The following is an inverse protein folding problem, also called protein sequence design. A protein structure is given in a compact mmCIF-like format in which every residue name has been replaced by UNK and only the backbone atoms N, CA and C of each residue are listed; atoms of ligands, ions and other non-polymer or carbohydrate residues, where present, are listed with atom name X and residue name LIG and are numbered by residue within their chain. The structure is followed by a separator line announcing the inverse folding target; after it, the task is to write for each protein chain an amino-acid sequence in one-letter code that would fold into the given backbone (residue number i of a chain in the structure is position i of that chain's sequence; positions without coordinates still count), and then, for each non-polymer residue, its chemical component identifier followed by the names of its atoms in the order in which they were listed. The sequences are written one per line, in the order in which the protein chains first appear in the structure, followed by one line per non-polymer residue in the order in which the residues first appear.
data_IF_310102386713
#
_entry.id   IF_310102386713
#
_cell.length_a   1.000
_cell.length_b   1.000
_cell.length_c   1.000
_cell.angle_alpha   90.00
_cell.angle_beta   90.00
_cell.angle_gamma   90.00
#
_symmetry.space_group_name_H-M   'P 1'
#
loop_
_entity.id
_entity.type
_entity.pdbx_description
1 polymer ?
#
# COMPACT_ATOMS: atom_id res chain seq x y z
N UNK A 1 -27.46 0.74 -59.14
CA UNK A 1 -27.57 2.00 -58.61
C UNK A 1 -28.62 2.68 -57.85
N UNK A 2 -28.32 3.25 -56.49
CA UNK A 2 -27.74 3.04 -55.37
C UNK A 2 -28.59 3.48 -54.60
N UNK A 3 -28.17 2.95 -52.95
CA UNK A 3 -28.67 2.77 -51.96
C UNK A 3 -29.88 3.14 -51.52
N UNK A 4 -30.02 2.17 -50.68
CA UNK A 4 -30.87 2.56 -49.39
C UNK A 4 -29.73 3.50 -48.41
N UNK A 5 -30.34 4.67 -47.75
CA UNK A 5 -29.39 5.04 -46.29
C UNK A 5 -30.55 5.63 -45.53
N UNK A 6 -30.44 4.49 -44.37
CA UNK A 6 -31.51 5.20 -43.54
C UNK A 6 -31.78 6.24 -42.37
N UNK A 7 -33.05 6.59 -41.90
CA UNK A 7 -33.55 7.50 -41.00
C UNK A 7 -33.30 7.60 -39.92
N UNK A 8 -31.97 7.04 -39.04
CA UNK A 8 -31.25 6.66 -37.99
C UNK A 8 -29.83 6.80 -38.24
N UNK A 9 -29.36 8.27 -38.00
CA UNK A 9 -28.18 8.91 -37.58
C UNK A 9 -28.66 9.48 -36.85
N UNK A 10 -27.99 8.85 -35.89
CA UNK A 10 -28.15 9.25 -34.19
C UNK A 10 -27.38 11.06 -34.07
N UNK A 11 -28.30 11.56 -33.68
CA UNK A 11 -27.61 12.79 -32.91
C UNK A 11 -26.68 12.22 -31.73
N UNK A 12 -25.26 11.18 -31.50
CA UNK A 12 -24.36 11.44 -30.90
C UNK A 12 -24.38 12.88 -29.89
N UNK A 13 -24.95 13.32 -28.79
CA UNK A 13 -24.49 14.22 -27.80
C UNK A 13 -22.99 14.41 -27.73
N UNK A 14 -22.43 16.11 -28.48
CA UNK A 14 -20.97 16.34 -29.08
C UNK A 14 -20.18 15.63 -28.06
N UNK A 15 -20.89 15.38 -26.67
CA UNK A 15 -19.83 14.87 -25.61
C UNK A 15 -19.43 13.43 -25.54
N UNK A 16 -19.64 12.80 -26.32
CA UNK A 16 -20.01 11.48 -26.54
C UNK A 16 -18.92 11.18 -27.58
N UNK A 17 -19.29 11.88 -28.81
CA UNK A 17 -18.22 11.76 -29.92
C UNK A 17 -16.78 12.55 -29.80
N UNK A 18 -16.85 13.29 -28.82
CA UNK A 18 -15.47 14.17 -28.38
C UNK A 18 -14.56 13.01 -27.39
N UNK A 19 -15.47 12.31 -26.22
CA UNK A 19 -14.68 11.39 -25.58
C UNK A 19 -14.38 10.39 -26.42
N UNK A 20 -15.11 9.88 -27.34
CA UNK A 20 -15.06 8.64 -28.11
C UNK A 20 -13.31 9.02 -29.19
N UNK A 21 -13.37 10.17 -29.69
CA UNK A 21 -12.21 10.60 -29.94
C UNK A 21 -11.04 10.94 -29.11
N UNK A 22 -11.25 11.25 -28.71
CA UNK A 22 -10.18 11.55 -27.02
C UNK A 22 -9.30 10.31 -26.32
N UNK A 23 -10.25 9.25 -26.36
CA UNK A 23 -9.92 7.82 -25.83
C UNK A 23 -9.18 7.25 -26.93
N UNK A 24 -9.76 7.11 -28.07
CA UNK A 24 -8.74 6.63 -29.08
C UNK A 24 -7.66 7.51 -29.86
N UNK A 25 -7.75 8.81 -29.54
CA UNK A 25 -6.34 9.86 -29.93
C UNK A 25 -4.98 9.18 -28.68
N UNK A 26 -5.49 8.73 -27.07
CA UNK A 26 -4.89 7.93 -26.18
C UNK A 26 -4.32 6.81 -26.47
N UNK A 27 -5.32 5.84 -27.21
CA UNK A 27 -4.93 4.41 -27.26
C UNK A 27 -4.32 4.27 -28.58
N UNK A 28 -4.32 5.45 -29.68
CA UNK A 28 -3.45 5.43 -30.58
C UNK A 28 -1.57 5.48 -30.78
N UNK A 29 -1.79 7.13 -29.29
CA UNK A 29 -0.55 7.11 -28.75
C UNK A 29 0.09 6.28 -28.05
N UNK A 30 -0.32 5.22 -27.47
CA UNK A 30 -0.55 3.75 -26.72
C UNK A 30 0.27 2.85 -27.71
N UNK A 31 -0.18 2.97 -28.83
CA UNK A 31 -0.03 1.87 -30.07
C UNK A 31 1.21 2.36 -30.55
N UNK A 32 1.30 3.67 -31.23
CA UNK A 32 2.35 4.40 -32.07
C UNK A 32 3.72 4.37 -30.90
N UNK A 33 4.72 3.57 -31.22
CA UNK A 33 6.13 4.13 -30.20
C UNK A 33 6.74 5.42 -30.41
N UNK A 34 6.26 6.21 -31.20
CA UNK A 34 6.54 7.64 -30.85
C UNK A 34 6.05 8.55 -29.44
N UNK A 35 6.55 8.58 -28.83
CA UNK A 35 6.28 8.95 -27.31
C UNK A 35 5.92 10.88 -27.32
N UNK A 36 6.07 11.41 -28.46
CA UNK A 36 5.79 12.58 -28.82
C UNK A 36 4.88 12.61 -29.85
N UNK A 37 3.28 13.22 -29.71
CA UNK A 37 2.48 13.88 -30.94
C UNK A 37 2.81 15.49 -30.44
N UNK A 38 3.28 15.73 -31.34
CA UNK A 38 3.14 17.41 -31.77
C UNK A 38 2.36 18.21 -32.35
N UNK A 39 1.33 18.77 -31.91
CA UNK A 39 0.03 19.38 -32.49
C UNK A 39 0.49 20.49 -33.08
N UNK A 40 -0.09 21.31 -34.27
CA UNK A 40 0.18 22.54 -35.17
C UNK A 40 -0.43 23.18 -34.94
N UNK A 41 -1.60 23.62 -33.84
CA UNK A 41 -2.16 24.86 -33.86
C UNK A 41 -1.64 25.04 -32.50
N UNK A 42 -1.19 26.35 -32.61
CA UNK A 42 -0.43 27.61 -31.77
C UNK A 42 -1.56 28.25 -30.42
N UNK A 43 -2.73 27.73 -30.25
CA UNK A 43 -3.86 27.75 -29.61
C UNK A 43 -4.09 26.70 -28.78
N UNK A 44 -3.87 25.63 -29.20
CA UNK A 44 -4.13 24.31 -28.60
C UNK A 44 -2.83 23.74 -27.26
N UNK A 45 -2.94 24.22 -26.28
CA UNK A 45 -2.20 23.76 -25.13
C UNK A 45 -2.37 22.71 -24.43
N UNK A 46 -3.06 21.57 -25.59
CA UNK A 46 -3.07 20.04 -25.59
C UNK A 46 -1.58 19.81 -25.56
N UNK A 47 -1.07 18.81 -24.50
CA UNK A 47 0.35 18.47 -24.61
C UNK A 47 -0.11 16.36 -24.29
N UNK A 48 0.34 15.93 -25.33
CA UNK A 48 0.98 13.94 -24.33
C UNK A 48 1.76 14.46 -23.75
N UNK A 49 2.16 14.22 -22.67
CA UNK A 49 3.34 13.75 -21.85
C UNK A 49 3.33 12.44 -21.31
N UNK A 50 4.92 11.36 -21.52
CA UNK A 50 5.11 10.52 -21.42
C UNK A 50 5.92 10.59 -20.02
N UNK A 51 5.28 10.32 -18.81
CA UNK A 51 5.96 10.50 -17.46
C UNK A 51 6.44 8.77 -16.75
N UNK A 52 7.58 8.47 -17.06
CA UNK A 52 8.64 6.94 -16.84
C UNK A 52 9.39 6.50 -18.03
N UNK A 53 9.26 5.39 -17.78
CA UNK A 53 8.73 4.41 -16.77
C UNK A 53 10.35 4.91 -15.34
N UNK A 54 11.16 5.39 -15.90
CA UNK A 54 12.56 5.62 -14.81
C UNK A 54 11.83 7.30 -14.24
N UNK A 55 11.46 7.55 -13.36
CA UNK A 55 11.17 8.75 -12.90
C UNK A 55 11.74 8.56 -11.13
N UNK A 56 11.87 9.59 -10.58
CA UNK A 56 12.21 9.75 -8.97
C UNK A 56 10.60 9.56 -8.17
N UNK A 57 9.82 10.48 -8.88
CA UNK A 57 8.16 10.23 -8.22
C UNK A 57 7.53 8.86 -8.23
N UNK A 58 8.14 8.28 -9.05
CA UNK A 58 7.10 6.80 -9.73
C UNK A 58 7.52 5.40 -8.88
N UNK A 59 8.69 5.44 -8.46
CA UNK A 59 9.13 5.07 -6.89
C UNK A 59 8.82 3.70 -6.98
N UNK A 60 9.49 3.24 -8.20
CA UNK A 60 9.69 1.94 -8.87
C UNK A 60 9.64 2.29 -10.45
N UNK A 61 8.78 1.30 -11.65
CA UNK A 61 8.87 0.70 -12.54
C UNK A 61 7.60 1.70 -12.97
N UNK A 62 6.98 2.23 -13.26
CA UNK A 62 5.73 3.02 -13.61
C UNK A 62 5.56 3.92 -14.55
N UNK A 63 5.02 3.47 -15.97
CA UNK A 63 4.56 4.61 -17.00
C UNK A 63 3.18 5.29 -17.02
N UNK A 64 3.28 6.82 -17.01
CA UNK A 64 1.92 7.27 -17.01
C UNK A 64 1.88 8.50 -18.33
N UNK A 65 0.93 7.50 -19.17
CA UNK A 65 1.14 8.70 -20.10
C UNK A 65 -0.15 9.36 -19.76
N UNK A 66 0.00 10.96 -19.81
CA UNK A 66 -0.82 12.18 -19.37
C UNK A 66 -1.21 12.99 -20.19
N UNK A 67 -2.56 13.37 -20.57
CA UNK A 67 -2.69 14.45 -21.56
C UNK A 67 -3.55 15.55 -20.56
N UNK A 68 -2.65 16.54 -21.15
CA UNK A 68 -2.65 18.23 -20.37
C UNK A 68 -3.21 19.20 -21.24
N UNK A 69 -3.70 20.45 -20.55
CA UNK A 69 -4.44 21.29 -21.06
C UNK A 69 -3.45 22.32 -20.20
N UNK A 70 -2.35 22.98 -20.56
CA UNK A 70 -1.30 23.25 -19.71
C UNK A 70 -0.88 22.83 -18.83
N UNK A 71 -1.40 23.13 -17.00
CA UNK A 71 -0.96 22.70 -15.93
C UNK A 71 -2.10 21.77 -15.41
N UNK A 72 -3.32 21.22 -16.27
CA UNK A 72 -4.55 20.76 -15.53
C UNK A 72 -4.31 19.09 -16.96
N UNK A 73 -4.41 18.14 -15.48
CA UNK A 73 -4.48 16.88 -16.28
C UNK A 73 -5.84 16.27 -16.45
N UNK A 74 -6.26 16.74 -17.82
CA UNK A 74 -7.72 15.91 -18.43
C UNK A 74 -7.83 13.93 -18.54
N UNK A 75 -6.35 13.73 -18.77
CA UNK A 75 -6.85 12.40 -18.78
C UNK A 75 -5.17 11.33 -18.27
N UNK A 76 -5.24 10.27 -17.49
CA UNK A 76 -4.27 9.39 -16.89
C UNK A 76 -4.44 8.25 -17.24
N UNK A 77 -3.36 7.82 -18.39
CA UNK A 77 -3.39 5.84 -18.81
C UNK A 77 -2.31 5.44 -18.04
N UNK A 78 -2.55 5.06 -17.12
CA UNK A 78 -1.15 4.27 -16.08
C UNK A 78 -0.99 2.82 -16.94
N UNK A 79 0.65 2.62 -17.29
CA UNK A 79 1.04 1.91 -18.24
C UNK A 79 1.57 0.72 -16.76
N UNK A 80 0.69 -0.48 -16.76
CA UNK A 80 1.39 -1.38 -15.68
C UNK A 80 2.18 -2.43 -16.50
N UNK A 81 3.17 -3.45 -15.50
CA UNK A 81 3.64 -4.79 -16.17
C UNK A 81 4.84 -5.33 -16.06
N UNK A 82 5.90 -3.57 -15.85
CA UNK A 82 6.93 -3.79 -15.76
C UNK A 82 8.01 -4.89 -15.12
N UNK A 83 6.98 -4.91 -13.88
CA UNK A 83 7.64 -5.55 -12.48
C UNK A 83 6.84 -7.02 -12.79
N UNK A 84 5.62 -7.10 -13.55
CA UNK A 84 5.08 -8.63 -13.77
C UNK A 84 5.95 -9.56 -13.76
N UNK A 85 5.90 -10.71 -12.75
CA UNK A 85 6.92 -11.95 -13.21
C UNK A 85 6.24 -13.10 -13.30
N UNK A 86 5.19 -13.08 -13.37
CA UNK A 86 3.71 -13.93 -13.74
C UNK A 86 4.09 -15.05 -12.32
N UNK A 87 3.74 -14.56 -10.90
CA UNK A 87 3.92 -15.24 -9.84
C UNK A 87 2.99 -16.33 -9.70
N UNK A 88 1.42 -15.63 -9.88
CA UNK A 88 0.24 -16.96 -10.00
C UNK A 88 1.06 -18.41 -10.84
N UNK A 89 1.48 -17.85 -12.34
CA UNK A 89 1.81 -18.86 -12.92
C UNK A 89 2.90 -20.06 -12.20
N UNK A 90 4.15 -19.40 -11.50
CA UNK A 90 4.90 -20.27 -10.69
C UNK A 90 4.10 -20.57 -10.02
N UNK A 91 3.34 -20.05 -8.83
CA UNK A 91 2.36 -20.99 -7.97
C UNK A 91 1.75 -22.07 -8.30
N UNK A 92 1.40 -22.41 -9.92
CA UNK A 92 0.79 -23.28 -10.06
C UNK A 92 1.90 -24.92 -10.24
N UNK A 93 3.10 -24.29 -10.55
CA UNK A 93 3.88 -25.28 -10.60
C UNK A 93 5.09 -25.59 -9.65
N UNK A 94 4.51 -24.95 -8.22
CA UNK A 94 5.14 -24.96 -6.81
C UNK A 94 4.50 -25.79 -6.19
N UNK A 95 5.19 -26.11 -5.34
CA UNK A 95 3.97 -26.72 -3.88
C UNK A 95 3.58 -25.70 -2.67
N UNK A 96 2.53 -25.51 -1.95
CA UNK A 96 2.23 -24.72 -1.14
C UNK A 96 3.21 -23.89 -0.26
N UNK A 97 3.99 -24.98 0.11
CA UNK A 97 5.60 -24.76 0.93
C UNK A 97 6.76 -23.99 -0.02
N UNK A 98 7.06 -24.50 -1.25
CA UNK A 98 7.75 -23.67 -1.72
C UNK A 98 7.59 -21.96 -2.31
N UNK A 99 6.01 -21.48 -2.70
CA UNK A 99 5.74 -20.88 -2.80
C UNK A 99 5.53 -19.35 -1.79
N UNK A 100 6.07 -19.91 -0.42
CA UNK A 100 5.97 -19.13 1.12
C UNK A 100 7.49 -18.45 0.63
N UNK A 101 8.74 -18.47 -0.07
CA UNK A 101 9.34 -17.93 -0.46
C UNK A 101 8.98 -16.62 -1.44
N UNK A 102 8.27 -16.60 -2.48
CA UNK A 102 7.47 -15.59 -3.48
C UNK A 102 6.49 -14.58 -2.77
N UNK A 103 5.98 -14.24 -1.56
CA UNK A 103 4.92 -14.18 -0.70
C UNK A 103 5.90 -12.80 -0.46
N UNK A 104 7.32 -12.73 0.04
CA UNK A 104 7.90 -12.24 0.69
C UNK A 104 8.16 -11.00 -0.19
N UNK A 105 7.90 -10.97 -1.72
CA UNK A 105 7.95 -10.09 -3.13
C UNK A 105 6.52 -9.17 -3.55
N UNK A 106 5.65 -10.11 -2.96
CA UNK A 106 4.75 -9.20 -3.39
C UNK A 106 4.41 -7.94 -3.18
N UNK A 107 4.79 -7.77 -1.51
CA UNK A 107 4.86 -6.63 -1.05
C UNK A 107 6.06 -6.28 -0.67
N UNK A 108 7.18 -5.48 -1.07
CA UNK A 108 8.44 -5.79 -0.53
C UNK A 108 8.62 -5.18 0.81
N UNK A 109 7.94 -3.68 1.02
CA UNK A 109 7.56 -3.13 2.12
C UNK A 109 7.21 -4.03 3.85
N UNK A 110 6.60 -5.17 3.53
CA UNK A 110 5.77 -5.69 4.69
C UNK A 110 5.93 -7.53 4.23
N UNK A 111 6.92 -7.84 4.19
CA UNK A 111 7.07 -9.20 3.59
C UNK A 111 6.24 -10.66 4.48
N UNK A 112 6.92 -10.28 5.89
CA UNK A 112 6.08 -10.87 7.23
C UNK A 112 4.28 -10.84 7.15
N UNK A 113 3.89 -9.30 6.85
CA UNK A 113 2.50 -9.50 6.86
C UNK A 113 1.83 -10.60 5.71
N UNK A 114 2.57 -10.33 4.41
CA UNK A 114 2.02 -11.04 3.26
C UNK A 114 2.35 -12.66 3.32
N UNK A 115 3.20 -13.24 4.08
CA UNK A 115 3.57 -14.22 4.28
C UNK A 115 2.20 -15.05 5.64
N UNK A 116 1.65 -14.38 6.46
CA UNK A 116 0.41 -14.71 7.46
C UNK A 116 -0.55 -14.79 6.22
N UNK A 117 -1.07 -13.63 5.42
CA UNK A 117 -1.93 -13.84 4.68
C UNK A 117 -1.76 -14.93 3.62
N UNK A 118 -0.87 -15.30 3.32
CA UNK A 118 -0.88 -16.61 2.23
C UNK A 118 -1.02 -18.34 3.23
N UNK A 119 -0.43 -18.13 4.51
CA UNK A 119 -0.39 -19.46 4.91
C UNK A 119 -2.22 -19.45 5.51
N UNK A 120 -2.49 -18.03 6.20
CA UNK A 120 -4.05 -18.35 6.39
C UNK A 120 -5.09 -18.93 5.59
N UNK A 121 -4.90 -18.48 4.39
CA UNK A 121 -5.47 -19.09 3.23
C UNK A 121 -5.43 -20.26 2.99
N UNK A 122 -3.72 -20.87 3.15
CA UNK A 122 -3.62 -22.63 3.25
C UNK A 122 -3.98 -23.16 4.66
N UNK A 123 -3.65 -22.65 5.51
CA UNK A 123 -4.29 -22.77 6.64
C UNK A 123 -6.08 -23.68 6.81
N UNK A 124 -6.71 -22.67 6.52
CA UNK A 124 -8.21 -22.75 6.18
C UNK A 124 -8.72 -23.57 5.40
N UNK A 125 -7.72 -23.63 4.43
CA UNK A 125 -8.10 -24.93 2.91
C UNK A 125 -7.66 -26.27 4.09
N UNK A 126 -6.67 -26.58 4.46
CA UNK A 126 -6.20 -27.84 5.34
C UNK A 126 -6.81 -27.96 6.47
N UNK A 127 -7.92 -26.85 7.35
CA UNK A 127 -8.47 -27.13 8.20
C UNK A 127 -7.58 -27.21 9.55
N UNK A 128 -6.55 -26.71 9.41
CA UNK A 128 -5.31 -26.56 10.41
C UNK A 128 -5.73 -25.78 11.19
N UNK A 129 -5.48 -25.55 12.12
CA UNK A 129 -4.78 -24.53 13.23
C UNK A 129 -3.56 -24.08 13.64
N UNK A 130 -2.90 -23.12 13.87
CA UNK A 130 -1.20 -22.50 14.51
C UNK A 130 -1.68 -22.96 15.69
N UNK A 131 -1.04 -23.24 16.80
CA UNK A 131 -0.45 -23.52 18.19
C UNK A 131 -1.03 -21.64 18.23
N UNK A 132 -1.42 -21.42 19.34
CA UNK A 132 -1.67 -20.02 20.15
C UNK A 132 -0.44 -19.28 20.52
N UNK A 133 0.85 -19.78 20.67
CA UNK A 133 2.02 -18.74 20.86
C UNK A 133 2.23 -18.16 19.42
N UNK A 134 2.19 -19.23 18.60
CA UNK A 134 2.38 -18.77 16.73
C UNK A 134 1.64 -17.84 16.16
N UNK A 135 0.33 -18.29 16.83
CA UNK A 135 -0.34 -16.87 16.60
C UNK A 135 0.00 -15.57 16.88
N UNK A 136 0.36 -15.67 18.34
CA UNK A 136 0.18 -14.31 18.71
C UNK A 136 1.81 -13.46 18.27
N UNK A 137 3.06 -14.54 17.70
CA UNK A 137 3.78 -14.39 17.20
C UNK A 137 3.61 -14.10 15.60
N UNK A 138 2.52 -14.59 14.56
CA UNK A 138 2.48 -13.74 13.66
C UNK A 138 1.97 -12.62 14.05
N UNK A 139 0.70 -11.87 14.14
CA UNK A 139 -0.02 -11.05 14.71
C UNK A 139 1.28 -9.71 15.45
N UNK A 140 2.30 -10.05 16.11
CA UNK A 140 3.52 -9.22 16.36
C UNK A 140 4.03 -8.72 15.38
N UNK A 141 4.69 -10.11 14.07
CA UNK A 141 5.24 -9.69 13.12
C UNK A 141 4.61 -9.04 12.08
N UNK A 142 3.08 -9.46 12.04
CA UNK A 142 2.17 -8.54 11.00
C UNK A 142 2.09 -7.06 11.39
N UNK A 143 2.00 -6.57 12.96
CA UNK A 143 2.18 -5.52 13.14
C UNK A 143 3.01 -4.63 12.92
N UNK A 144 4.45 -5.20 13.51
CA UNK A 144 5.69 -4.81 13.25
C UNK A 144 6.10 -4.48 11.57
N UNK A 145 5.50 -5.04 10.80
CA UNK A 145 5.89 -5.10 9.29
C UNK A 145 4.65 -3.99 8.98
N UNK A 146 3.44 -3.60 9.67
CA UNK A 146 2.38 -2.57 9.05
C UNK A 146 3.13 -1.26 9.66
N UNK A 147 4.06 -1.16 10.29
CA UNK A 147 4.87 -0.04 11.42
C UNK A 147 5.86 0.32 10.26
N UNK A 148 6.92 -0.95 9.68
CA UNK A 148 8.05 -0.35 8.39
C UNK A 148 6.96 0.25 7.39
N UNK A 149 6.07 -0.30 6.82
CA UNK A 149 5.52 -0.10 5.65
C UNK A 149 5.27 1.36 5.83
N UNK A 150 4.15 2.10 7.00
CA UNK A 150 3.79 3.06 7.37
C UNK A 150 4.94 3.96 6.99
N UNK A 151 6.44 3.73 8.12
CA UNK A 151 7.56 4.82 7.56
C UNK A 151 7.58 4.97 6.20
N UNK A 152 7.53 4.02 5.15
CA UNK A 152 8.00 4.31 3.93
C UNK A 152 7.32 4.99 3.97
N UNK A 153 5.55 4.81 3.53
CA UNK A 153 4.96 5.85 3.14
C UNK A 153 4.99 7.38 3.27
N UNK A 154 5.33 7.28 4.78
CA UNK A 154 5.62 8.37 5.40
C UNK A 154 6.70 9.41 4.97
N UNK A 155 8.17 8.49 4.66
CA UNK A 155 8.60 9.28 4.45
C UNK A 155 8.74 9.81 3.28
N UNK A 156 8.47 8.58 2.02
CA UNK A 156 8.19 9.07 0.58
C UNK A 156 7.31 10.05 0.09
N UNK A 157 5.86 9.95 0.87
CA UNK A 157 5.02 11.09 0.92
C UNK A 157 5.75 12.84 0.73
N UNK A 158 6.58 12.55 2.07
CA UNK A 158 7.34 13.87 2.33
C UNK A 158 8.41 14.43 1.80
N UNK A 159 8.98 13.20 0.94
CA UNK A 159 9.70 13.47 0.10
C UNK A 159 9.30 13.97 -1.05
N UNK A 160 8.49 13.20 -1.50
CA UNK A 160 7.93 13.85 -3.00
C UNK A 160 7.13 15.17 -2.94
N UNK A 161 7.14 15.94 -1.45
CA UNK A 161 6.81 17.14 -1.46
C UNK A 161 7.55 18.11 -1.49
N UNK A 162 8.80 17.53 -0.80
CA UNK A 162 9.66 18.51 -1.23
C UNK A 162 10.81 17.99 0.23
N UNK A 163 10.00 17.29 1.39
CA UNK A 163 10.73 16.97 2.26
C UNK A 163 12.04 15.91 2.99
N UNK A 164 12.51 15.41 2.25
CA UNK A 164 13.39 14.85 2.26
C UNK A 164 14.35 14.10 3.19
N UNK A 165 14.47 15.28 4.68
CA UNK A 165 15.07 14.96 6.04
C UNK A 165 14.04 13.97 6.95
N UNK A 166 12.25 13.86 6.68
CA UNK A 166 11.86 12.92 7.07
C UNK A 166 11.62 11.64 6.19
N UNK A 167 12.01 11.45 5.23
CA UNK A 167 12.93 10.27 4.62
C UNK A 167 13.90 9.70 5.28
N UNK A 168 14.98 10.16 5.60
CA UNK A 168 15.97 9.30 6.47
C UNK A 168 15.54 9.30 8.17
N UNK A 169 14.89 10.35 8.31
CA UNK A 169 14.30 9.90 10.06
C UNK A 169 13.09 8.39 9.31
N UNK A 170 12.40 8.25 9.15
CA UNK A 170 11.99 7.58 8.64
C UNK A 170 12.35 6.09 8.17
N UNK A 171 13.50 5.84 7.24
CA UNK A 171 14.29 4.87 6.97
C UNK A 171 15.71 4.70 8.56
N UNK A 172 15.85 5.42 9.32
CA UNK A 172 16.67 5.17 10.67
C UNK A 172 15.56 4.13 11.68
N UNK A 173 14.61 4.44 11.67
CA UNK A 173 13.83 3.85 12.67
C UNK A 173 13.30 2.70 12.02
N UNK A 174 12.85 2.47 10.60
CA UNK A 174 12.71 1.28 9.88
C UNK A 174 13.87 0.74 10.01
N UNK A 175 15.13 1.14 9.87
CA UNK A 175 16.62 0.27 10.07
C UNK A 175 16.34 -0.89 11.53
N UNK A 176 15.96 -0.05 12.46
CA UNK A 176 15.71 -0.77 13.77
C UNK A 176 14.75 -1.86 13.78
N UNK A 177 13.71 -1.77 13.18
CA UNK A 177 12.99 -3.00 12.66
C UNK A 177 13.82 -3.88 12.02
N UNK A 178 14.49 -3.78 10.88
CA UNK A 178 15.14 -4.98 10.48
C UNK A 178 16.14 -5.69 11.15
N UNK A 179 16.78 -4.44 12.12
CA UNK A 179 17.46 -5.51 13.37
C UNK A 179 16.69 -6.96 13.89
N UNK A 180 15.59 -5.98 14.34
CA UNK A 180 14.48 -7.08 15.52
C UNK A 180 14.08 -8.25 14.13
N UNK A 181 13.80 -7.91 12.95
CA UNK A 181 13.59 -9.28 11.31
C UNK A 181 14.20 -9.96 11.33
N UNK A 182 15.79 -9.64 11.66
CA UNK A 182 16.85 -10.50 11.74
C UNK A 182 17.05 -11.24 12.67
N UNK A 183 17.06 -10.74 14.28
CA UNK A 183 16.79 -11.62 15.11
C UNK A 183 15.81 -12.63 15.15
N UNK A 184 14.39 -11.78 14.58
CA UNK A 184 13.53 -13.22 14.45
C UNK A 184 13.62 -14.24 13.38
N UNK A 185 14.17 -13.65 12.61
CA UNK A 185 13.90 -14.95 11.34
C UNK A 185 15.41 -15.25 10.73
N UNK A 186 16.60 -14.50 11.10
CA UNK A 186 17.61 -14.49 9.89
C UNK A 186 17.80 -13.62 8.54
N UNK A 187 16.75 -13.15 8.52
CA UNK A 187 17.29 -12.38 6.80
C UNK A 187 16.06 -11.22 7.74
N UNK A 188 16.48 -9.67 6.93
CA UNK A 188 16.13 -8.33 7.12
C UNK A 188 14.91 -8.06 5.91
N UNK A 189 14.77 -8.59 5.15
CA UNK A 189 13.44 -8.50 3.99
C UNK A 189 12.92 -9.77 3.30
N UNK A 190 14.41 -10.48 3.11
CA UNK A 190 12.94 -11.86 2.25
C UNK A 190 13.09 -12.98 3.59
N UNK A 191 11.95 -13.12 4.36
CA UNK A 191 12.34 -13.51 5.68
C UNK A 191 11.90 -14.99 5.59
N UNK A 192 10.64 -15.07 5.09
CA UNK A 192 9.69 -16.66 4.88
C UNK A 192 9.78 -17.47 6.21
N UNK A 193 8.98 -16.61 7.07
CA UNK A 193 9.42 -16.78 8.70
C UNK A 193 8.35 -17.94 8.84
N UNK A 194 6.45 -17.21 8.45
CA UNK A 194 5.50 -17.91 8.68
C UNK A 194 5.38 -19.12 7.93
N UNK A 195 4.93 -20.26 8.43
CA UNK A 195 5.07 -21.79 8.13
C UNK A 195 3.87 -22.26 8.26
N UNK A 196 2.99 -22.97 7.18
CA UNK A 196 1.90 -24.19 7.37
C UNK A 196 1.99 -24.69 8.77
N UNK A 197 1.20 -24.48 9.75
CA UNK A 197 1.20 -24.77 11.22
C UNK A 197 1.46 -24.22 12.19
N UNK A 198 2.37 -22.87 11.76
CA UNK A 198 3.18 -22.38 13.08
C UNK A 198 3.92 -21.32 12.72
N UNK A 199 5.34 -21.18 12.97
CA UNK A 199 6.62 -19.75 12.43
C UNK A 199 7.52 -20.87 12.63
N UNK A 200 8.66 -20.90 11.74
CA UNK A 200 9.81 -21.50 11.31
C UNK A 200 10.83 -21.51 12.74
N UNK A 201 10.85 -20.37 13.58
CA UNK A 201 11.75 -20.48 14.61
C UNK A 201 10.69 -19.77 16.00
N UNK A 202 11.29 -20.04 17.38
CA UNK A 202 10.55 -19.07 17.88
C UNK A 202 11.13 -17.67 18.20
N UNK A 203 10.51 -17.32 19.09
CA UNK A 203 10.64 -15.60 19.46
C UNK A 203 11.06 -15.88 20.67
N UNK A 204 12.85 -15.06 20.40
CA UNK A 204 13.85 -15.61 21.69
C UNK A 204 13.56 -14.32 22.72
N UNK A 205 14.08 -14.51 24.07
CA UNK A 205 13.86 -13.35 25.04
C UNK A 205 14.91 -11.81 24.45
N UNK A 206 15.84 -12.07 23.51
CA UNK A 206 16.30 -10.80 23.42
C UNK A 206 15.68 -10.40 21.95
N UNK A 207 15.02 -11.21 21.53
CA UNK A 207 14.13 -10.36 20.20
C UNK A 207 12.57 -9.89 21.52
N UNK A 208 12.33 -10.25 22.33
CA UNK A 208 11.26 -9.58 22.96
C UNK A 208 12.04 -8.26 23.38
N UNK A 209 13.08 -8.69 24.04
CA UNK A 209 13.54 -7.27 24.59
C UNK A 209 13.68 -6.26 23.42
N UNK A 210 14.28 -6.36 22.38
CA UNK A 210 14.35 -5.55 21.63
C UNK A 210 13.47 -4.73 20.90
N UNK A 211 11.72 -5.65 20.99
CA UNK A 211 10.81 -5.15 20.43
C UNK A 211 10.64 -4.39 21.17
N UNK A 212 10.22 -4.63 22.92
CA UNK A 212 10.16 -3.47 23.89
C UNK A 212 11.06 -2.01 23.85
N UNK A 213 11.84 -2.13 23.52
CA UNK A 213 13.18 -1.19 23.81
C UNK A 213 12.74 -0.20 22.66
N UNK A 214 12.45 -0.89 21.19
CA UNK A 214 11.49 0.09 19.98
C UNK A 214 10.32 0.41 20.46
N UNK A 215 9.81 -0.24 20.84
CA UNK A 215 8.42 0.22 21.27
C UNK A 215 8.42 1.49 22.12
N UNK A 216 9.23 1.72 23.10
CA UNK A 216 9.60 2.65 24.15
C UNK A 216 10.30 3.68 23.50
N UNK A 217 11.23 3.82 22.51
CA UNK A 217 11.89 4.91 21.77
C UNK A 217 10.72 5.31 20.62
N UNK A 218 9.45 4.53 20.32
CA UNK A 218 8.73 4.72 18.76
C UNK A 218 7.97 6.23 19.12
N UNK A 219 7.31 6.45 20.28
CA UNK A 219 6.39 7.30 20.31
C UNK A 219 7.07 8.66 20.20
N UNK A 220 8.09 9.05 20.87
CA UNK A 220 9.06 10.55 20.36
C UNK A 220 9.41 10.57 19.15
N UNK A 221 9.76 9.68 18.65
CA UNK A 221 10.30 9.07 17.13
C UNK A 221 9.13 9.74 16.13
N UNK A 222 7.90 8.99 16.18
CA UNK A 222 6.82 9.37 15.57
C UNK A 222 6.84 11.08 15.89
N UNK A 223 6.60 11.87 17.16
CA UNK A 223 5.94 13.26 17.66
C UNK A 223 7.19 13.91 17.24
N UNK A 224 8.47 13.45 16.86
CA UNK A 224 9.73 14.16 16.06
C UNK A 224 9.74 14.41 14.64
N UNK A 225 8.89 13.52 14.03
CA UNK A 225 8.55 13.72 12.55
C UNK A 225 7.12 14.52 12.11
N UNK A 226 6.05 14.17 13.64
CA UNK A 226 5.01 14.62 13.34
C UNK A 226 5.01 16.50 13.85
N UNK A 227 5.73 17.19 14.41
CA UNK A 227 6.26 18.32 14.57
C UNK A 227 6.73 19.39 13.23
N UNK A 228 7.36 18.25 12.77
CA UNK A 228 8.46 18.91 11.51
C UNK A 228 7.18 18.94 10.12
N UNK A 229 6.20 17.75 9.84
CA UNK A 229 5.12 17.96 9.00
C UNK A 229 4.07 18.42 9.53
N UNK A 230 3.06 18.28 10.46
CA UNK A 230 1.71 18.94 11.04
C UNK A 230 1.76 19.99 10.95
N UNK A 231 2.46 20.96 11.68
CA UNK A 231 3.22 22.69 11.39
C UNK A 231 3.58 23.06 10.33
N UNK A 232 3.76 22.29 9.38
CA UNK A 232 4.47 22.69 8.09
C UNK A 232 2.93 23.25 7.05
N UNK A 233 2.83 24.25 6.60
CA UNK A 233 2.18 25.12 6.16
C UNK A 233 2.37 24.44 4.64
N UNK A 234 3.43 24.33 4.16
CA UNK A 234 3.68 23.59 2.97
C UNK A 234 3.21 22.50 2.55
N UNK A 235 3.21 21.67 3.55
CA UNK A 235 2.57 20.10 3.55
C UNK A 235 1.20 20.40 3.26
N UNK A 236 0.83 20.73 3.99
CA UNK A 236 -0.63 20.89 4.56
C UNK A 236 -1.37 21.92 2.78
N UNK A 237 -0.96 22.81 2.65
CA UNK A 237 -0.95 22.88 1.39
C UNK A 237 -1.11 22.69 0.00
N UNK A 238 -0.20 21.56 0.09
CA UNK A 238 -0.19 20.65 -0.73
C UNK A 238 -0.75 19.00 -0.91
N UNK A 239 -1.19 18.84 0.41
CA UNK A 239 -2.06 17.61 0.32
C UNK A 239 -3.40 17.62 0.57
N UNK A 240 -4.05 19.01 1.37
CA UNK A 240 -5.28 19.27 1.79
C UNK A 240 -6.19 19.35 0.36
N UNK A 241 -7.16 18.68 0.40
CA UNK A 241 -7.72 18.60 -1.01
C UNK A 241 -7.82 18.37 -2.43
N UNK A 242 -5.88 17.44 -1.95
CA UNK A 242 -5.56 16.60 -3.39
C UNK A 242 -6.10 15.43 -3.09
N UNK A 243 -6.85 14.86 -4.39
CA UNK A 243 -7.08 13.37 -4.25
C UNK A 243 -8.41 12.72 -3.33
N UNK A 244 -9.26 13.90 -3.57
CA UNK A 244 -10.11 13.51 -2.52
C UNK A 244 -11.43 12.48 -3.23
N UNK A 245 -12.00 11.28 -2.41
CA UNK A 245 -12.57 9.98 -2.38
C UNK A 245 -13.30 10.30 -1.67
N UNK A 246 -14.66 10.30 -2.13
CA UNK A 246 -15.81 10.09 -0.92
C UNK A 246 -15.99 8.49 -0.47
N UNK A 247 -16.55 8.50 0.33
CA UNK A 247 -17.37 7.18 0.69
C UNK A 247 -17.69 6.27 -0.48
N UNK A 248 -18.41 6.61 -1.13
CA UNK A 248 -19.35 6.03 -2.19
C UNK A 248 -18.88 5.79 -3.69
N UNK A 249 -17.28 6.29 -3.49
CA UNK A 249 -16.77 6.09 -4.41
C UNK A 249 -15.47 5.19 -4.29
N UNK A 250 -15.10 5.46 -3.36
CA UNK A 250 -14.04 4.15 -2.35
C UNK A 250 -14.73 3.09 -2.16
N UNK A 251 -15.93 2.82 -2.01
CA UNK A 251 -16.49 1.47 -2.17
C UNK A 251 -16.96 0.87 -3.60
N UNK A 252 -17.29 1.87 -4.47
CA UNK A 252 -17.53 1.44 -5.73
C UNK A 252 -16.01 1.08 -6.46
N UNK A 253 -15.27 1.83 -6.28
CA UNK A 253 -13.97 1.40 -6.84
C UNK A 253 -13.24 0.34 -5.92
N UNK A 254 -13.50 -0.52 -4.89
CA UNK A 254 -13.00 -1.49 -4.13
C UNK A 254 -11.79 -1.09 -3.72
N UNK A 255 -12.00 0.00 -2.96
CA UNK A 255 -10.65 0.70 -2.48
C UNK A 255 -10.82 -0.06 -0.69
N UNK A 256 -9.68 -0.24 -0.30
CA UNK A 256 -9.58 -0.88 1.03
C UNK A 256 -8.68 0.26 1.84
N UNK A 257 -8.13 -0.67 3.04
CA UNK A 257 -7.55 -0.18 4.00
C UNK A 257 -7.42 1.50 4.01
N UNK A 258 -6.11 2.06 4.78
CA UNK A 258 -5.93 3.76 4.92
C UNK A 258 -6.92 4.53 3.89
N UNK A 259 -6.67 4.18 2.37
CA UNK A 259 -7.55 4.90 1.14
C UNK A 259 -8.92 4.96 1.67
N UNK A 260 -9.98 3.47 1.87
CA UNK A 260 -11.00 3.49 2.32
C UNK A 260 -11.52 4.42 3.92
N UNK A 261 -10.34 4.24 4.86
CA UNK A 261 -10.79 4.65 6.04
C UNK A 261 -10.88 6.58 6.27
N UNK A 262 -9.95 6.82 5.06
CA UNK A 262 -9.43 8.12 4.78
C UNK A 262 -10.76 9.03 4.30
N UNK A 263 -11.53 8.00 3.66
CA UNK A 263 -12.79 8.82 2.98
C UNK A 263 -14.04 8.52 3.90
N UNK A 264 -14.57 8.21 5.27
CA UNK A 264 -15.32 7.88 6.67
C UNK A 264 -15.56 6.40 6.58
N UNK A 265 -15.44 5.67 6.18
CA UNK A 265 -15.80 3.98 5.99
C UNK A 265 -14.70 3.38 7.25
N UNK A 266 -15.54 3.33 8.22
CA UNK A 266 -14.93 2.85 9.41
C UNK A 266 -14.50 0.82 8.97
N UNK A 267 -13.88 0.55 8.24
CA UNK A 267 -13.66 -1.14 7.71
C UNK A 267 -12.85 -1.88 8.07
N UNK A 268 -12.27 -2.37 9.06
CA UNK A 268 -11.03 -3.05 9.17
C UNK A 268 -11.01 -4.87 9.31
N UNK A 269 -10.65 -5.17 8.44
CA UNK A 269 -10.82 -6.74 8.69
C UNK A 269 -10.29 -7.63 10.10
N UNK A 270 -9.51 -6.57 10.60
CA UNK A 270 -8.70 -6.95 11.81
C UNK A 270 -10.22 -6.91 13.10
N UNK A 271 -10.82 -6.30 13.37
CA UNK A 271 -12.35 -5.99 13.42
C UNK A 271 -13.57 -6.88 12.74
N UNK A 272 -13.93 -6.62 12.02
CA UNK A 272 -14.99 -7.27 11.18
C UNK A 272 -14.94 -8.36 10.86
N UNK A 273 -14.40 -8.92 10.68
CA UNK A 273 -13.72 -10.54 10.08
C UNK A 273 -12.56 -11.22 10.80
N UNK A 274 -12.35 -10.77 12.54
CA UNK A 274 -10.77 -11.40 12.84
C UNK A 274 -9.99 -12.55 12.71
N UNK A 275 -8.82 -12.39 13.11
CA UNK A 275 -8.16 -13.47 12.40
C UNK A 275 -6.98 -13.56 13.48
N UNK A 276 -6.24 -14.76 13.39
CA UNK A 276 -5.86 -15.30 14.61
C UNK A 276 -6.22 -14.94 16.48
N UNK A 277 -5.81 -13.74 16.89
CA UNK A 277 -6.15 -12.88 17.69
C UNK A 277 -6.07 -12.01 18.34
N UNK A 278 -6.50 -11.18 17.23
CA UNK A 278 -7.09 -10.23 17.04
C UNK A 278 -8.43 -9.43 17.79
N UNK A 279 -9.21 -10.61 17.77
CA UNK A 279 -10.81 -10.66 19.13
C UNK A 279 -9.69 -10.34 20.31
N UNK A 280 -8.98 -10.57 20.57
CA UNK A 280 -8.47 -10.95 21.83
C UNK A 280 -8.34 -9.38 22.46
N UNK A 281 -7.42 -8.80 21.96
CA UNK A 281 -6.65 -7.12 21.86
C UNK A 281 -7.96 -6.00 21.78
N UNK A 282 -7.07 -5.06 22.15
CA UNK A 282 -8.29 -3.74 22.13
C UNK A 282 -7.51 -2.76 21.63
N UNK A 283 -8.10 -2.40 20.42
CA UNK A 283 -7.43 -1.14 19.29
C UNK A 283 -8.96 -0.27 18.54
N UNK A 284 -8.60 0.76 17.97
CA UNK A 284 -9.18 1.37 17.44
C UNK A 284 -8.80 1.49 15.79
N UNK A 285 -10.42 1.42 15.72
CA UNK A 285 -10.48 1.78 13.91
C UNK A 285 -10.68 3.25 14.02
N UNK A 286 -8.95 3.71 13.28
CA UNK A 286 -8.62 4.80 12.78
C UNK A 286 -9.77 5.97 11.22
N UNK A 287 -10.57 6.18 11.22
CA UNK A 287 -10.91 6.96 10.26
C UNK A 287 -10.65 8.25 10.07
N UNK A 288 -11.03 8.97 8.72
CA UNK A 288 -10.88 10.88 8.69
C UNK A 288 -12.29 10.50 7.59
N UNK A 289 -12.71 11.89 7.61
CA UNK A 289 -14.17 12.21 6.42
C UNK A 289 -13.52 12.80 5.54
N UNK A 290 -12.61 13.16 5.63
CA UNK A 290 -12.18 14.43 4.37
C UNK A 290 -11.71 13.78 2.70
N UNK A 291 -11.80 12.82 2.85
CA UNK A 291 -11.18 11.77 1.68
C UNK A 291 -9.74 11.93 1.12
N UNK A 292 -9.38 13.06 1.61
CA UNK A 292 -8.04 13.34 1.11
C UNK A 292 -6.61 13.36 0.99
N UNK A 293 -5.91 13.67 0.23
CA UNK A 293 -4.58 12.72 0.80
C UNK A 293 -3.62 13.07 2.31
N UNK A 294 -4.32 14.16 2.68
CA UNK A 294 -4.14 14.64 4.67
C UNK A 294 -4.99 13.72 4.97
N UNK A 295 -6.10 12.81 5.15
CA UNK A 295 -6.66 12.43 5.99
C UNK A 295 -5.91 11.07 5.90
N UNK A 296 -5.65 10.24 4.35
CA UNK A 296 -4.84 9.30 4.57
C UNK A 296 -3.66 9.27 4.99
N UNK A 297 -3.24 10.40 5.13
CA UNK A 297 -1.81 10.40 6.16
C UNK A 297 -2.01 10.30 7.73
N UNK A 298 -3.24 10.91 8.29
CA UNK A 298 -3.26 11.09 9.71
C UNK A 298 -4.20 9.79 9.83
N UNK A 299 -4.34 8.98 9.00
CA UNK A 299 -5.02 7.30 9.36
C UNK A 299 -3.45 6.87 9.61
N UNK A 300 -2.79 6.86 8.80
CA UNK A 300 -1.71 5.81 8.80
C UNK A 300 -0.75 6.39 10.04
N UNK A 301 -0.68 7.30 10.47
CA UNK A 301 0.23 8.32 11.11
C UNK A 301 -0.19 7.55 12.68
N UNK A 302 -2.08 7.82 13.21
CA UNK A 302 -2.37 6.65 13.78
C UNK A 302 -2.52 5.47 13.88
N UNK A 303 -2.59 4.34 12.93
CA UNK A 303 -2.61 3.54 12.76
C UNK A 303 -1.40 2.72 13.31
N UNK A 304 -0.12 3.35 13.55
CA UNK A 304 1.09 3.07 14.05
C UNK A 304 0.98 3.28 15.54
N UNK A 305 0.14 4.03 15.92
CA UNK A 305 0.42 4.24 17.46
C UNK A 305 -0.40 3.44 17.51
N UNK A 306 -1.79 2.50 17.08
CA UNK A 306 -2.37 1.33 17.52
C UNK A 306 -1.86 0.64 17.10
N UNK A 307 -0.73 0.40 16.24
CA UNK A 307 -0.11 -0.99 15.58
C UNK A 307 0.82 -1.33 17.38
N UNK A 308 1.54 -0.06 17.32
CA UNK A 308 2.23 -0.25 19.29
C UNK A 308 1.36 -0.69 20.17
N UNK A 309 0.19 -0.47 19.90
CA UNK A 309 -0.58 -0.86 21.20
C UNK A 309 -0.82 -2.22 21.02
N UNK A 310 -0.99 -2.79 20.14
CA UNK A 310 -1.69 -4.16 19.46
C UNK A 310 -0.29 -5.05 20.10
N UNK A 311 1.18 -4.20 19.54
CA UNK A 311 2.14 -5.18 19.86
C UNK A 311 2.35 -5.56 21.32
N UNK A 312 1.85 -4.21 22.46
CA UNK A 312 2.50 -4.40 23.73
C UNK A 312 1.38 -4.91 24.15
N UNK A 313 0.05 -5.46 23.99
CA UNK A 313 -0.52 -6.23 24.88
C UNK A 313 -0.40 -7.28 23.90
N UNK A 314 -0.14 -7.73 22.98
CA UNK A 314 0.67 -9.37 22.50
C UNK A 314 1.60 -9.71 23.03
N UNK A 315 2.76 -8.95 23.45
CA UNK A 315 3.76 -9.45 23.97
C UNK A 315 3.56 -9.70 25.53
N UNK A 316 2.45 -8.83 26.14
CA UNK A 316 2.00 -8.86 27.66
C UNK A 316 0.87 -9.95 27.37
N UNK A 317 0.68 -10.75 26.78
CA UNK A 317 -0.34 -12.25 26.88
C UNK A 317 0.32 -13.14 25.89
N UNK A 318 1.40 -13.08 25.40
CA UNK A 318 2.33 -13.90 24.70
C UNK A 318 2.08 -15.31 25.36
N UNK A 319 1.50 -16.44 25.12
CA UNK A 319 1.31 -17.86 25.79
C UNK A 319 2.68 -18.62 25.84
N UNK A 320 3.14 -19.23 26.84
CA UNK A 320 3.84 -20.41 26.45
C UNK A 320 3.51 -21.47 25.82
N UNK A 321 4.47 -22.06 25.41
CA UNK A 321 3.97 -23.30 24.52
C UNK A 321 4.45 -23.98 22.90
N UNK A 322 4.54 -24.77 22.32
CA UNK A 322 5.00 -25.33 21.06
C UNK A 322 4.59 -23.82 20.32
N UNK A 323 5.58 -23.85 19.37
CA UNK A 323 5.18 -22.63 17.94
C UNK A 323 5.32 -23.31 16.52
N UNK A 324 4.82 -24.53 16.43
CA UNK A 324 4.85 -25.16 15.25
C UNK A 324 4.30 -26.97 15.88
#
# INVERSE_FOLDING_TARGET
MSNSDNLYEDTLPLDEAVKETNRSRILKALLDQDTTATFNDPLENDMILNMGPSHPATHGVLRLLLRLDGETIIAVVPELGYLHRGFEKIAENGSYHEFITHTDRLDYLQPLANNVGYILAVEKLLGVEAPPRAQYIRLIAAELARISSHFVALGTMAMDVGAMTILLWAFREREKLHDIFDLLTGARFTTSYTRIGGVARNMTDETIAAIKTFLDQLPDRIDECERLITRNRIFFDRCRGVGVIDAETAIAMGLTGPNLRGSGVPMDLRRDNPYLVYDQLDFDVITESEGDSLARYYVRLREMRESMKLVRQALEKLPSGPFR
#
